data_IF_039686337246
#
_entry.id   IF_039686337246
#
_cell.length_a   1.000
_cell.length_b   1.000
_cell.length_c   1.000
_cell.angle_alpha   90.00
_cell.angle_beta   90.00
_cell.angle_gamma   90.00
#
_symmetry.space_group_name_H-M   'P 1'
#
loop_
_entity.id
_entity.type
_entity.pdbx_description
1 polymer ?
#
# COMPACT_ATOMS: atom_id res chain seq x y z
N UNK A 1 -18.03 -1.33 -8.50
CA UNK A 1 -16.66 -2.29 -8.21
C UNK A 1 -15.53 -1.44 -8.46
N UNK A 2 -15.08 -1.13 -7.42
CA UNK A 2 -13.53 -0.71 -7.10
C UNK A 2 -13.04 -1.57 -7.79
N UNK A 3 -11.99 -1.41 -8.97
CA UNK A 3 -11.00 -2.39 -9.65
C UNK A 3 -9.77 -2.52 -8.58
N UNK A 4 -9.88 -3.74 -7.57
CA UNK A 4 -9.14 -3.57 -6.73
C UNK A 4 -8.35 -2.59 -6.24
N UNK A 5 -8.71 -1.85 -5.10
CA UNK A 5 -7.74 -1.27 -4.69
C UNK A 5 -6.35 -1.12 -5.02
N UNK A 6 -5.86 0.11 -5.69
CA UNK A 6 -4.66 0.50 -6.05
C UNK A 6 -4.49 1.42 -5.19
N UNK A 7 -3.34 0.26 -4.52
CA UNK A 7 -2.44 1.21 -3.82
C UNK A 7 -1.03 1.12 -4.10
N UNK A 8 -0.65 2.01 -4.06
CA UNK A 8 0.73 2.85 -4.41
C UNK A 8 1.73 3.29 -3.86
N UNK A 9 2.63 3.44 -3.37
CA UNK A 9 3.79 4.58 -2.40
C UNK A 9 3.85 5.89 -3.26
N UNK A 10 3.67 5.57 -4.55
CA UNK A 10 4.02 7.15 -5.12
C UNK A 10 3.38 6.92 -6.68
N UNK A 11 2.40 7.91 -6.84
CA UNK A 11 2.31 8.67 -8.22
C UNK A 11 3.20 8.63 -9.58
N UNK A 12 3.91 7.77 -10.04
CA UNK A 12 5.37 7.84 -10.45
C UNK A 12 5.23 8.86 -11.66
N UNK A 13 3.89 8.76 -12.67
CA UNK A 13 3.60 9.01 -13.41
C UNK A 13 2.31 10.13 -13.65
N UNK A 14 1.92 10.97 -15.07
CA UNK A 14 1.46 12.39 -14.83
C UNK A 14 -0.09 10.87 -15.06
N UNK A 15 -1.53 11.72 -14.64
CA UNK A 15 -2.81 10.44 -14.51
C UNK A 15 -3.68 11.04 -15.99
N UNK A 16 -3.52 9.95 -16.66
CA UNK A 16 -4.42 10.46 -17.83
C UNK A 16 -5.98 9.68 -17.73
N UNK A 17 -7.00 10.70 -18.02
CA UNK A 17 -8.14 10.80 -17.98
C UNK A 17 -8.54 11.09 -19.43
N UNK A 18 -9.17 9.65 -20.26
CA UNK A 18 -9.63 10.03 -21.81
C UNK A 18 -10.87 10.22 -21.75
N UNK A 19 -11.34 10.91 -22.82
CA UNK A 19 -12.63 10.84 -23.27
C UNK A 19 -13.08 10.96 -24.59
N UNK A 20 -14.13 10.24 -25.39
CA UNK A 20 -14.17 10.44 -26.74
C UNK A 20 -15.50 10.95 -27.05
N UNK A 21 -15.62 11.98 -27.76
CA UNK A 21 -16.99 12.62 -27.88
C UNK A 21 -17.48 12.75 -29.40
N UNK A 22 -18.45 12.91 -29.56
CA UNK A 22 -18.82 13.12 -31.19
C UNK A 22 -18.81 14.62 -31.44
N UNK A 23 -19.32 15.53 -30.34
CA UNK A 23 -19.19 17.12 -30.13
C UNK A 23 -17.75 17.21 -29.24
N UNK A 24 -17.66 18.67 -29.79
CA UNK A 24 -16.80 19.37 -29.33
C UNK A 24 -16.78 19.84 -27.57
N UNK A 25 -15.80 19.73 -27.16
CA UNK A 25 -16.06 20.09 -25.85
C UNK A 25 -15.52 21.53 -25.76
N UNK A 26 -16.62 21.99 -25.01
CA UNK A 26 -16.68 23.66 -24.57
C UNK A 26 -15.97 23.66 -23.26
N UNK A 27 -16.21 23.07 -22.73
CA UNK A 27 -15.99 23.30 -20.98
C UNK A 27 -15.66 22.07 -20.63
N UNK A 28 -14.61 21.79 -19.48
CA UNK A 28 -14.11 21.13 -18.58
C UNK A 28 -13.87 21.56 -17.08
N UNK A 29 -14.22 20.51 -16.21
CA UNK A 29 -13.80 20.65 -15.19
C UNK A 29 -12.60 19.24 -14.35
N UNK A 30 -11.78 19.53 -13.88
CA UNK A 30 -11.35 18.54 -13.00
C UNK A 30 -10.99 18.77 -12.08
N UNK A 31 -11.67 17.52 -11.03
CA UNK A 31 -11.70 17.54 -9.51
C UNK A 31 -11.00 16.61 -8.70
N UNK A 32 -10.10 16.99 -7.64
CA UNK A 32 -9.46 15.48 -7.25
C UNK A 32 -10.19 15.64 -5.65
N UNK A 33 -10.82 14.68 -5.39
CA UNK A 33 -10.89 14.65 -3.69
C UNK A 33 -12.29 16.27 -3.38
N UNK A 34 -13.43 15.89 -4.93
CA UNK A 34 -13.91 17.44 -4.84
C UNK A 34 -13.02 18.58 -5.15
N UNK A 35 -11.96 18.96 -4.60
CA UNK A 35 -11.79 20.20 -4.81
C UNK A 35 -11.52 20.40 -6.84
N UNK A 36 -11.50 21.40 -7.35
CA UNK A 36 -11.37 21.44 -8.82
C UNK A 36 -9.90 21.74 -8.86
N UNK A 37 -9.15 21.51 -9.52
CA UNK A 37 -7.65 21.88 -10.40
C UNK A 37 -7.57 22.93 -10.94
N UNK A 38 -6.69 23.64 -11.33
CA UNK A 38 -6.35 24.73 -12.38
C UNK A 38 -5.75 23.84 -13.46
N UNK A 39 -5.80 24.41 -14.58
CA UNK A 39 -5.66 24.33 -15.84
C UNK A 39 -4.39 24.51 -16.04
N UNK A 40 -2.99 24.47 -17.05
CA UNK A 40 -2.51 24.90 -17.21
C UNK A 40 -0.93 24.83 -15.61
N UNK A 41 -1.76 24.50 -14.77
CA UNK A 41 -0.37 24.60 -14.00
C UNK A 41 -0.70 22.89 -12.73
N UNK A 42 -2.33 22.55 -12.34
CA UNK A 42 -2.18 21.32 -12.12
C UNK A 42 -2.56 19.91 -12.66
N UNK A 43 -3.01 20.35 -14.23
CA UNK A 43 -3.47 19.46 -15.48
C UNK A 43 -3.72 20.25 -17.03
N UNK A 44 -3.35 19.29 -17.65
CA UNK A 44 -3.61 20.07 -19.04
C UNK A 44 -4.29 19.41 -19.64
N UNK A 45 -4.79 19.49 -20.88
CA UNK A 45 -6.00 19.03 -22.03
C UNK A 45 -5.02 19.19 -23.40
N UNK A 46 -5.01 17.23 -23.89
CA UNK A 46 -4.83 17.47 -25.12
C UNK A 46 -6.42 17.45 -25.80
N UNK A 47 -6.49 18.27 -26.99
CA UNK A 47 -7.44 17.69 -27.99
C UNK A 47 -7.08 17.39 -28.95
N UNK A 48 -7.48 16.25 -29.47
CA UNK A 48 -7.09 14.59 -30.73
C UNK A 48 -8.07 14.60 -31.67
N UNK A 49 -8.40 15.26 -32.93
CA UNK A 49 -9.18 14.94 -33.66
C UNK A 49 -9.18 13.55 -34.31
N UNK A 50 -10.35 13.19 -34.31
CA UNK A 50 -9.95 11.84 -34.89
C UNK A 50 -11.00 11.92 -36.37
N UNK A 51 -10.55 11.15 -37.19
CA UNK A 51 -10.94 11.10 -38.99
C UNK A 51 -12.23 10.68 -39.15
N UNK A 52 -12.56 10.58 -38.25
CA UNK A 52 -14.12 10.45 -38.67
C UNK A 52 -15.34 11.37 -37.62
N UNK A 53 -15.05 12.51 -37.37
CA UNK A 53 -15.68 13.63 -36.92
C UNK A 53 -15.64 13.22 -35.51
N UNK A 54 -15.37 12.44 -34.80
CA UNK A 54 -14.69 12.52 -33.43
C UNK A 54 -13.75 13.10 -32.23
N UNK A 55 -13.87 13.39 -31.21
CA UNK A 55 -13.09 14.58 -30.71
C UNK A 55 -12.19 13.76 -28.97
N UNK A 56 -11.35 13.06 -29.30
CA UNK A 56 -10.32 12.63 -28.08
C UNK A 56 -10.20 13.81 -27.63
N UNK A 57 -10.41 13.25 -26.24
CA UNK A 57 -9.64 14.70 -25.16
C UNK A 57 -8.95 13.78 -24.13
N UNK A 58 -7.75 14.01 -24.09
CA UNK A 58 -6.54 13.55 -22.84
C UNK A 58 -6.42 14.91 -21.53
N UNK A 59 -7.41 14.55 -20.56
CA UNK A 59 -6.68 15.14 -19.57
C UNK A 59 -5.31 14.81 -18.96
N UNK A 60 -4.28 15.45 -18.75
CA UNK A 60 -3.12 14.95 -18.66
C UNK A 60 -3.09 16.05 -16.81
N UNK A 61 -3.41 15.00 -15.65
CA UNK A 61 -3.16 15.55 -14.65
C UNK A 61 -1.86 15.14 -13.60
N UNK A 62 -1.16 16.51 -13.46
CA UNK A 62 0.23 15.99 -12.86
C UNK A 62 0.38 15.00 -11.99
N UNK A 63 1.20 14.46 -11.20
CA UNK A 63 1.53 13.82 -10.79
C UNK A 63 1.49 14.25 -9.13
N UNK A 64 2.46 15.24 -9.66
CA UNK A 64 2.70 16.24 -8.21
C UNK A 64 1.28 16.53 -7.75
N UNK A 65 0.42 16.34 -8.03
CA UNK A 65 -1.21 16.33 -7.49
C UNK A 65 -1.56 15.24 -6.33
N UNK A 66 -0.61 14.41 -6.27
CA UNK A 66 -1.50 13.40 -5.67
C UNK A 66 0.61 12.81 -4.86
N UNK A 67 1.12 13.76 -4.17
CA UNK A 67 2.52 13.60 -3.70
C UNK A 67 2.00 13.48 -2.35
N UNK A 68 0.93 13.59 -1.82
CA UNK A 68 0.46 13.26 -0.30
C UNK A 68 0.14 11.96 0.11
N UNK A 69 0.43 11.41 1.31
CA UNK A 69 -0.29 9.95 1.54
C UNK A 69 -1.65 10.38 1.63
N UNK A 70 -2.81 9.11 1.53
CA UNK A 70 -4.19 9.67 1.37
C UNK A 70 -4.99 9.24 0.67
N UNK A 71 -6.08 8.87 0.30
CA UNK A 71 -7.37 8.71 -0.72
C UNK A 71 -7.58 9.53 -1.94
N UNK A 72 -7.16 9.24 -2.82
CA UNK A 72 -7.74 10.24 -4.44
C UNK A 72 -8.92 9.89 -5.30
N UNK A 73 -9.72 10.31 -5.37
CA UNK A 73 -10.45 10.04 -6.16
C UNK A 73 -10.55 11.39 -7.27
N UNK A 74 -10.38 11.11 -8.79
CA UNK A 74 -10.52 12.10 -9.69
C UNK A 74 -12.11 11.73 -10.54
N UNK A 75 -12.35 13.43 -10.39
CA UNK A 75 -13.42 13.35 -11.41
C UNK A 75 -13.54 14.69 -12.36
N UNK A 76 -13.51 13.74 -13.36
CA UNK A 76 -13.80 14.77 -14.81
C UNK A 76 -15.07 15.15 -15.33
N UNK A 77 -15.24 16.67 -14.95
CA UNK A 77 -17.07 16.98 -15.57
C UNK A 77 -16.59 17.45 -17.17
N UNK A 78 -17.58 17.34 -17.68
CA UNK A 78 -17.28 17.90 -19.55
C UNK A 78 -18.63 18.38 -19.84
N UNK A 79 -18.95 19.24 -20.29
CA UNK A 79 -19.64 19.85 -21.81
C UNK A 79 -19.34 20.21 -22.79
N UNK A 80 -19.78 19.44 -23.62
CA UNK A 80 -19.95 19.42 -25.22
C UNK A 80 -21.01 20.58 -25.63
N UNK A 81 -20.75 20.63 -27.32
CA UNK A 81 -21.62 21.70 -28.05
C UNK A 81 -23.20 21.44 -28.25
N UNK A 82 -23.47 19.84 -27.95
CA UNK A 82 -24.93 19.88 -27.55
C UNK A 82 -25.70 20.07 -26.39
N UNK A 83 -24.90 20.76 -25.82
CA UNK A 83 -25.10 21.01 -24.19
C UNK A 83 -25.37 19.91 -22.94
N UNK A 84 -24.93 18.39 -23.85
CA UNK A 84 -24.63 17.56 -23.02
C UNK A 84 -23.65 17.45 -21.67
N UNK A 85 -23.85 16.88 -20.56
CA UNK A 85 -22.85 17.04 -19.70
C UNK A 85 -22.47 15.28 -19.15
N UNK A 86 -20.90 15.25 -19.24
CA UNK A 86 -20.43 13.98 -18.75
C UNK A 86 -19.90 13.97 -17.95
N UNK A 87 -19.79 13.07 -16.69
CA UNK A 87 -18.87 13.05 -15.32
C UNK A 87 -18.16 11.69 -15.78
N UNK A 88 -17.03 11.62 -15.08
CA UNK A 88 -16.03 10.31 -15.24
C UNK A 88 -16.72 9.24 -14.26
N UNK A 89 -16.79 9.67 -13.00
CA UNK A 89 -17.54 9.24 -12.15
C UNK A 89 -19.07 8.64 -12.12
N UNK A 90 -19.68 8.68 -13.28
CA UNK A 90 -21.21 8.47 -13.62
C UNK A 90 -21.52 6.98 -14.36
N UNK A 91 -20.46 7.08 -15.00
CA UNK A 91 -20.21 6.07 -16.38
C UNK A 91 -19.08 5.17 -16.58
N UNK A 92 -17.97 5.50 -16.07
CA UNK A 92 -16.60 5.36 -16.18
C UNK A 92 -16.13 4.31 -14.55
N UNK A 93 -15.05 3.69 -14.88
CA UNK A 93 -14.54 3.30 -13.31
C UNK A 93 -14.35 4.60 -12.84
N UNK A 94 -14.60 4.50 -11.63
CA UNK A 94 -14.43 5.33 -10.48
C UNK A 94 -12.55 4.66 -10.33
N UNK A 95 -12.02 6.33 -10.80
CA UNK A 95 -10.63 6.35 -10.74
C UNK A 95 -10.26 6.60 -9.38
N UNK A 96 -10.19 5.96 -8.17
CA UNK A 96 -9.94 6.06 -6.77
C UNK A 96 -8.49 5.57 -6.17
N UNK A 97 -7.68 5.61 -5.58
CA UNK A 97 -6.68 4.80 -5.42
C UNK A 97 -5.97 5.64 -4.03
N UNK A 98 -5.07 4.84 -3.50
CA UNK A 98 -4.65 5.19 -2.13
C UNK A 98 -3.22 5.50 -2.49
N UNK A 99 -2.40 6.68 -2.17
CA UNK A 99 -0.94 6.76 -1.98
C UNK A 99 -0.31 6.68 -0.24
N UNK A 100 0.19 5.68 -0.19
CA UNK A 100 0.22 5.00 1.43
C UNK A 100 2.35 4.93 1.18
N UNK A 101 2.76 5.44 1.82
CA UNK A 101 4.55 5.33 1.81
C UNK A 101 4.87 4.94 3.49
N UNK A 102 4.02 4.46 4.33
CA UNK A 102 4.40 4.13 5.64
C UNK A 102 3.75 2.67 5.48
N UNK A 103 5.03 2.68 6.08
CA UNK A 103 5.39 0.70 6.44
C UNK A 103 4.19 0.47 7.36
N UNK A 104 3.52 -0.72 7.46
CA UNK A 104 2.66 -1.01 8.44
C UNK A 104 3.24 -1.43 10.34
N UNK A 105 2.36 -0.91 11.07
CA UNK A 105 3.35 -1.76 12.08
C UNK A 105 2.26 -2.57 13.19
N UNK A 106 3.22 -3.07 14.28
CA UNK A 106 2.69 -4.28 14.82
C UNK A 106 2.59 -3.81 16.05
N UNK A 107 1.70 -4.69 17.38
CA UNK A 107 2.31 -4.57 18.67
C UNK A 107 2.50 -6.30 18.93
N UNK A 108 3.51 -6.82 19.43
CA UNK A 108 3.58 -7.99 19.94
C UNK A 108 3.54 -7.92 21.51
N UNK A 109 3.18 -9.09 21.96
CA UNK A 109 2.87 -9.00 23.59
C UNK A 109 3.80 -10.53 24.16
N UNK A 110 4.18 -10.77 25.08
CA UNK A 110 4.47 -12.02 25.99
C UNK A 110 6.07 -12.41 25.34
N UNK A 111 6.83 -11.29 24.49
CA UNK A 111 8.47 -10.98 24.64
C UNK A 111 8.78 -10.11 25.89
N UNK A 112 9.77 -10.34 26.42
CA UNK A 112 10.42 -9.18 27.13
C UNK A 112 10.87 -7.81 26.26
N UNK A 113 10.15 -6.76 26.56
CA UNK A 113 10.21 -5.57 26.03
C UNK A 113 11.68 -4.83 26.03
N UNK A 114 12.11 -4.94 27.42
CA UNK A 114 13.58 -4.79 27.70
C UNK A 114 14.99 -4.72 27.35
N UNK A 115 14.52 -6.36 26.90
CA UNK A 115 15.97 -7.36 26.25
C UNK A 115 15.44 -7.52 25.06
N UNK A 116 14.49 -7.18 24.51
CA UNK A 116 13.58 -8.02 23.15
C UNK A 116 14.05 -9.69 22.83
N UNK A 117 13.90 -10.28 23.80
CA UNK A 117 13.99 -11.43 24.08
C UNK A 117 12.75 -11.95 24.37
N UNK A 118 12.76 -13.63 23.73
CA UNK A 118 11.31 -14.30 23.84
C UNK A 118 11.20 -14.69 25.06
N UNK A 119 10.82 -15.16 26.27
CA UNK A 119 10.61 -15.46 27.41
C UNK A 119 10.13 -16.53 27.44
N UNK A 120 9.25 -17.31 26.14
CA UNK A 120 8.72 -18.86 26.19
C UNK A 120 7.59 -18.56 27.33
N UNK A 121 7.38 -18.20 28.29
CA UNK A 121 6.92 -18.61 29.50
C UNK A 121 5.31 -18.55 28.85
N UNK A 122 4.50 -17.66 28.21
CA UNK A 122 3.80 -17.51 27.69
C UNK A 122 3.87 -17.31 26.21
N UNK A 123 2.22 -17.40 25.72
CA UNK A 123 2.13 -17.42 24.24
C UNK A 123 2.45 -15.71 23.62
N UNK A 124 3.20 -15.91 22.29
CA UNK A 124 3.24 -14.30 22.05
C UNK A 124 2.09 -13.91 21.14
N UNK A 125 1.58 -12.41 21.19
CA UNK A 125 0.32 -12.54 20.62
C UNK A 125 0.91 -11.14 19.49
N UNK A 126 0.52 -11.51 17.95
CA UNK A 126 1.63 -10.23 17.00
C UNK A 126 0.05 -9.68 16.60
N UNK A 127 -0.14 -8.48 16.79
CA UNK A 127 -1.68 -7.46 16.13
C UNK A 127 -0.89 -6.65 15.16
N UNK A 128 -0.69 -6.96 13.86
CA UNK A 128 -0.31 -6.12 13.37
C UNK A 128 -1.43 -4.87 12.77
N UNK A 129 -1.06 -3.70 12.21
CA UNK A 129 -1.87 -2.92 12.37
C UNK A 129 -1.01 -1.88 10.59
N UNK A 130 -1.87 -1.18 10.25
CA UNK A 130 -2.00 -0.21 8.60
C UNK A 130 -3.13 0.68 9.06
N UNK A 131 -2.14 1.91 9.33
CA UNK A 131 -3.42 2.77 9.49
C UNK A 131 -3.14 3.99 8.24
N UNK A 132 -2.41 3.95 7.19
CA UNK A 132 -2.58 4.79 5.95
C UNK A 132 -2.85 3.88 4.63
N UNK A 133 -2.79 2.91 4.75
CA UNK A 133 -3.09 1.63 3.60
C UNK A 133 -3.85 0.12 3.73
N UNK A 134 -3.53 -0.54 3.29
CA UNK A 134 -4.15 -1.77 3.79
C UNK A 134 -2.77 -3.18 3.80
N UNK A 135 -2.92 -4.12 5.19
CA UNK A 135 -2.39 -4.58 5.35
C UNK A 135 -2.35 -5.93 4.27
N UNK A 136 -0.98 -6.29 3.77
CA UNK A 136 -0.90 -7.39 2.89
C UNK A 136 -0.38 -8.44 3.36
N UNK A 137 0.33 -8.80 3.41
CA UNK A 137 1.14 -10.02 4.36
C UNK A 137 1.70 -9.90 5.76
N UNK A 138 1.03 -10.83 6.17
CA UNK A 138 1.78 -11.40 7.55
C UNK A 138 2.89 -12.72 7.41
N UNK A 139 3.99 -12.36 7.74
CA UNK A 139 4.69 -13.85 8.16
C UNK A 139 5.35 -13.64 9.60
N UNK A 140 5.53 -14.97 10.17
CA UNK A 140 5.83 -15.29 11.63
C UNK A 140 6.68 -16.79 11.19
N UNK A 141 8.13 -16.49 11.42
CA UNK A 141 9.45 -17.63 11.38
C UNK A 141 10.17 -17.96 12.57
N UNK A 142 10.75 -18.84 12.98
CA UNK A 142 11.59 -19.44 13.21
C UNK A 142 12.83 -19.48 12.48
N UNK A 143 13.92 -19.04 13.07
CA UNK A 143 15.16 -17.85 12.60
C UNK A 143 16.16 -19.00 12.79
N UNK A 144 17.08 -19.67 12.42
CA UNK A 144 18.37 -19.55 13.59
C UNK A 144 19.43 -17.97 13.72
N UNK A 145 20.15 -18.58 14.04
CA UNK A 145 21.33 -17.88 14.42
C UNK A 145 22.12 -16.81 12.93
N UNK A 146 21.91 -17.30 11.86
CA UNK A 146 22.33 -17.62 10.58
C UNK A 146 21.42 -16.97 10.17
N UNK A 147 20.43 -15.79 10.58
CA UNK A 147 18.62 -15.58 10.26
C UNK A 147 17.96 -16.58 9.02
N UNK A 148 18.49 -17.54 8.85
CA UNK A 148 17.54 -18.60 7.96
C UNK A 148 16.74 -19.52 8.41
N UNK A 149 15.57 -19.47 7.48
CA UNK A 149 14.22 -19.89 8.42
C UNK A 149 14.46 -21.21 8.41
N UNK A 150 14.05 -21.70 9.94
CA UNK A 150 13.77 -22.87 10.09
C UNK A 150 12.29 -23.66 9.99
N UNK A 151 11.58 -22.35 10.43
CA UNK A 151 10.19 -23.15 10.42
C UNK A 151 9.17 -21.82 10.21
N UNK A 152 8.45 -22.00 9.15
CA UNK A 152 7.43 -21.17 8.86
C UNK A 152 6.13 -21.38 10.25
N UNK A 153 5.67 -20.24 11.22
CA UNK A 153 5.33 -20.77 11.74
C UNK A 153 3.09 -20.33 11.39
N UNK A 154 3.45 -18.95 10.56
CA UNK A 154 2.44 -18.69 10.43
C UNK A 154 2.25 -17.52 9.08
N UNK A 155 2.11 -17.70 7.99
CA UNK A 155 1.93 -16.99 6.78
C UNK A 155 0.85 -16.75 6.19
N UNK A 156 0.17 -15.50 5.33
CA UNK A 156 -1.33 -14.82 5.35
C UNK A 156 -0.67 -13.63 4.44
N UNK A 157 -1.32 -13.81 3.18
CA UNK A 157 -1.20 -13.23 2.43
C UNK A 157 -2.30 -13.03 1.11
N UNK A 158 -2.34 -12.09 0.47
CA UNK A 158 -3.34 -11.72 -1.06
C UNK A 158 -5.01 -12.24 -0.63
N UNK A 159 -5.47 -12.88 -0.50
CA UNK A 159 -6.94 -13.06 -0.91
C UNK A 159 -7.33 -13.91 0.48
N UNK A 160 -6.64 -14.32 0.98
CA UNK A 160 -6.35 -15.16 2.53
C UNK A 160 -6.64 -14.29 3.76
N UNK A 161 -5.74 -13.27 3.50
CA UNK A 161 -5.65 -11.67 3.97
C UNK A 161 -7.21 -10.92 4.20
N UNK A 162 -7.41 -10.75 3.17
CA UNK A 162 -8.69 -9.67 2.80
C UNK A 162 -9.63 -10.79 3.92
N UNK A 163 -9.98 -12.52 3.25
CA UNK A 163 -10.96 -12.56 3.69
C UNK A 163 -10.58 -12.96 5.28
N UNK A 164 -9.59 -13.14 6.07
CA UNK A 164 -9.55 -13.23 7.28
C UNK A 164 -9.81 -11.44 7.91
N UNK A 165 -9.36 -10.30 7.02
CA UNK A 165 -9.75 -9.19 7.49
C UNK A 165 -11.00 -8.93 7.95
N UNK A 166 -11.91 -9.36 6.32
CA UNK A 166 -13.35 -9.03 6.32
C UNK A 166 -14.44 -10.22 7.42
N UNK A 167 -13.60 -11.63 7.80
CA UNK A 167 -13.98 -12.23 8.88
C UNK A 167 -14.04 -11.58 10.55
N UNK A 168 -12.86 -10.97 10.66
CA UNK A 168 -12.77 -10.42 11.87
C UNK A 168 -12.65 -8.88 12.27
N UNK A 169 -13.53 -8.13 11.51
CA UNK A 169 -13.77 -6.59 11.03
C UNK A 169 -12.41 -6.08 11.28
N UNK A 170 -11.65 -6.26 10.73
CA UNK A 170 -10.65 -5.57 10.02
C UNK A 170 -9.48 -5.96 11.02
N UNK A 171 -9.59 -6.73 12.47
CA UNK A 171 -8.41 -7.02 12.99
C UNK A 171 -7.87 -8.33 13.06
N UNK A 172 -6.69 -8.44 12.98
CA UNK A 172 -5.50 -9.40 13.21
C UNK A 172 -4.69 -9.71 14.27
N UNK A 173 -5.08 -10.71 14.65
CA UNK A 173 -4.21 -11.50 16.25
C UNK A 173 -3.97 -12.82 15.91
N UNK A 174 -2.99 -12.54 15.93
CA UNK A 174 -2.32 -14.01 15.58
C UNK A 174 -1.27 -14.72 16.59
N UNK A 175 -1.40 -15.82 17.31
CA UNK A 175 -0.55 -16.28 18.53
C UNK A 175 0.24 -17.45 18.21
N UNK A 176 1.22 -17.12 19.08
CA UNK A 176 2.44 -17.95 18.59
C UNK A 176 2.78 -18.61 19.78
N UNK A 177 2.42 -20.45 19.75
CA UNK A 177 2.97 -20.85 20.96
C UNK A 177 4.42 -21.05 21.52
N UNK A 178 4.24 -20.65 22.80
CA UNK A 178 5.41 -20.80 23.78
C UNK A 178 5.88 -21.76 23.34
N UNK A 179 5.48 -23.16 23.07
CA UNK A 179 6.03 -23.99 23.02
C UNK A 179 7.36 -24.26 21.37
N UNK A 180 7.02 -23.61 20.78
CA UNK A 180 7.80 -23.21 19.30
C UNK A 180 9.04 -22.32 19.67
N UNK A 181 8.92 -21.37 20.85
CA UNK A 181 10.17 -20.55 21.09
C UNK A 181 11.36 -21.36 22.03
N UNK A 182 10.42 -22.57 22.73
CA UNK A 182 11.22 -23.31 23.93
C UNK A 182 11.85 -24.32 23.51
N UNK A 183 12.01 -24.22 22.75
CA UNK A 183 13.70 -25.18 21.85
C UNK A 183 15.08 -24.65 22.97
N UNK A 184 15.30 -25.93 23.54
CA UNK A 184 16.43 -26.04 24.21
C UNK A 184 17.65 -25.66 23.63
N UNK A 185 18.03 -25.26 22.31
CA UNK A 185 19.06 -25.14 21.67
C UNK A 185 19.57 -23.41 21.33
N UNK A 186 19.07 -22.23 22.29
CA UNK A 186 19.54 -21.37 22.06
C UNK A 186 19.87 -20.82 20.90
N UNK A 187 19.25 -21.29 20.08
CA UNK A 187 20.06 -20.40 18.43
C UNK A 187 18.35 -20.56 17.99
N UNK A 188 17.29 -20.34 18.56
CA UNK A 188 16.00 -20.16 17.66
C UNK A 188 15.69 -18.79 18.07
N UNK A 189 14.98 -18.28 17.01
CA UNK A 189 14.80 -16.63 17.31
C UNK A 189 13.04 -16.33 16.30
N UNK A 190 12.84 -15.28 16.95
CA UNK A 190 11.65 -14.98 16.21
C UNK A 190 11.52 -14.58 15.15
N UNK A 191 11.29 -14.35 13.82
CA UNK A 191 11.32 -13.17 12.97
C UNK A 191 9.74 -12.77 12.77
N UNK A 192 9.28 -11.46 12.59
CA UNK A 192 8.55 -11.08 12.50
C UNK A 192 8.44 -10.12 10.80
N UNK A 193 7.45 -10.55 9.96
CA UNK A 193 7.35 -9.76 9.16
C UNK A 193 5.94 -8.85 8.72
N UNK A 194 5.42 -7.66 8.09
CA UNK A 194 4.17 -7.29 7.77
C UNK A 194 4.58 -6.52 6.98
N UNK A 195 3.79 -6.47 6.25
CA UNK A 195 4.17 -5.81 4.53
C UNK A 195 2.65 -5.04 4.36
N UNK A 196 2.34 -4.22 3.75
CA UNK A 196 1.15 -3.71 3.23
C UNK A 196 1.04 -4.33 1.46
N UNK A 197 -0.05 -3.23 0.95
CA UNK A 197 -0.73 -3.37 -0.44
C UNK A 197 0.07 -2.59 -1.31
N UNK A 198 0.79 -1.83 -0.61
CA UNK A 198 1.19 -0.24 -1.48
C UNK A 198 2.26 -0.83 -2.13
N UNK A 199 2.59 -0.57 -3.53
CA UNK A 199 3.35 -0.99 -3.95
C UNK A 199 4.26 0.01 -4.94
N UNK A 200 5.72 -0.24 -4.96
CA UNK A 200 6.37 0.78 -5.81
C UNK A 200 6.36 0.78 -7.20
N UNK A 201 6.93 1.53 -8.17
CA UNK A 201 7.31 1.11 -9.16
C UNK A 201 7.98 -0.22 -9.70
N UNK A 202 8.61 -0.87 -8.96
CA UNK A 202 9.31 -2.16 -8.86
C UNK A 202 8.66 -3.60 -8.76
N UNK A 203 7.66 -2.98 -8.22
CA UNK A 203 6.32 -3.89 -7.56
C UNK A 203 7.19 -4.72 -5.89
N UNK A 204 7.87 -3.45 -5.47
CA UNK A 204 7.95 -3.84 -3.67
C UNK A 204 6.78 -3.09 -2.83
N UNK A 205 6.50 -3.80 -1.76
CA UNK A 205 6.07 -3.16 -0.81
C UNK A 205 6.12 -2.65 0.20
N UNK A 206 5.75 -1.67 1.13
CA UNK A 206 6.10 -0.83 2.00
C UNK A 206 5.81 -2.23 2.86
N UNK A 207 7.01 -1.92 3.83
CA UNK A 207 6.96 -3.69 5.28
C UNK A 207 8.14 -3.14 6.47
N UNK A 208 7.82 -3.84 7.33
CA UNK A 208 8.84 -3.87 8.50
C UNK A 208 9.11 -5.55 9.29
N UNK A 209 10.06 -5.97 9.13
CA UNK A 209 11.43 -6.94 9.59
C UNK A 209 12.29 -6.72 10.83
N UNK A 210 11.39 -7.81 11.89
CA UNK A 210 11.87 -7.36 13.30
C UNK A 210 12.15 -9.20 13.70
N UNK A 211 13.48 -9.62 14.19
CA UNK A 211 13.69 -10.66 14.69
C UNK A 211 14.19 -10.47 16.50
N UNK A 212 13.38 -11.18 17.35
CA UNK A 212 13.30 -11.18 18.28
C UNK A 212 14.14 -12.85 18.99
N UNK A 213 14.79 -12.30 19.95
CA UNK A 213 15.79 -13.50 20.19
C UNK A 213 16.48 -13.41 21.31
N UNK A 214 17.44 -14.49 21.97
CA UNK A 214 18.82 -14.24 22.55
C UNK A 214 19.36 -14.67 21.49
N UNK A 215 20.85 -14.35 21.14
CA UNK A 215 21.85 -14.48 20.56
C UNK A 215 22.91 -14.74 21.49
N UNK A 216 23.00 -15.96 21.70
CA UNK A 216 23.95 -16.13 22.84
C UNK A 216 25.65 -15.86 23.05
N UNK A 217 25.58 -15.32 21.87
CA UNK A 217 27.16 -14.67 21.32
C UNK A 217 27.36 -13.17 21.04
N UNK A 218 26.20 -12.63 20.93
CA UNK A 218 26.50 -10.80 21.19
C UNK A 218 25.75 -10.39 21.55
N UNK A 219 25.38 -9.26 21.97
CA UNK A 219 24.22 -8.13 22.32
C UNK A 219 24.10 -7.55 20.90
N UNK A 220 23.85 -8.33 19.65
CA UNK A 220 23.59 -7.75 18.58
C UNK A 220 22.39 -7.20 18.49
N UNK A 221 22.21 -5.54 17.96
CA UNK A 221 21.48 -5.20 17.57
C UNK A 221 20.10 -5.99 16.68
N UNK A 222 19.17 -5.88 16.83
CA UNK A 222 17.76 -6.59 16.51
C UNK A 222 17.83 -5.18 15.02
N UNK A 223 17.71 -6.21 14.30
CA UNK A 223 18.12 -5.08 12.98
C UNK A 223 16.52 -4.92 12.18
N UNK A 224 16.22 -3.94 13.08
CA UNK A 224 15.29 -3.24 12.31
C UNK A 224 15.47 -2.89 10.80
N UNK A 225 14.69 -3.54 9.89
CA UNK A 225 14.53 -3.06 8.31
C UNK A 225 13.33 -2.80 7.89
N UNK A 226 12.81 -1.53 9.02
CA UNK A 226 12.29 0.00 8.51
C UNK A 226 13.16 0.33 7.04
N UNK A 227 12.11 0.16 5.88
CA UNK A 227 12.97 -0.15 4.73
C UNK A 227 11.71 1.08 4.04
N UNK A 228 11.51 1.74 4.55
CA UNK A 228 10.81 3.47 3.56
C UNK A 228 11.96 3.34 2.24
N UNK A 229 11.27 3.03 1.54
CA UNK A 229 11.92 3.16 0.24
C UNK A 229 12.66 4.41 -0.12
N UNK A 230 13.92 4.64 0.20
CA UNK A 230 14.51 6.24 -0.37
C UNK A 230 13.67 6.21 -1.77
N UNK A 231 12.90 7.30 -2.02
CA UNK A 231 12.69 7.38 -3.55
C UNK A 231 14.32 7.95 -4.50
N UNK A 232 14.96 6.96 -5.02
CA UNK A 232 15.62 7.03 -6.04
C UNK A 232 15.21 7.83 -7.00
N UNK A 233 15.52 8.96 -6.52
CA UNK A 233 15.19 9.78 -7.63
C UNK A 233 16.70 10.03 -8.78
N UNK A 234 16.48 9.14 -9.22
CA UNK A 234 17.72 8.89 -10.61
C UNK A 234 17.10 9.96 -11.73
N UNK A 235 17.57 11.14 -11.87
CA UNK A 235 17.50 12.18 -13.05
C UNK A 235 18.05 11.00 -14.29
N UNK A 236 16.52 11.08 -14.99
CA UNK A 236 16.81 11.64 -16.78
C UNK A 236 15.81 12.09 -17.26
#
# INVERSE_FOLDING_TARGET
KLVKDYYVQKVYHDVVVREINPDEVTSCTVKVNGKALKQGTDFSVNNVSESDGWHKYEYVISNAVFEKEGQYNIVVETKDKADSVAYSDVKSVNIEFIVDKTAPTYTLTGVDKNNENYIGSKNAVLMPKDDGGKLGRVKITVVGSDDKEKKVIKEMSGDDMLDYLDKHDGKIEFEVPKEVLSAKDGDSRLMVECADCSVDEGGKTNKVKKIYGKDTEADTEIAEDDVPMESNSSDV
#
